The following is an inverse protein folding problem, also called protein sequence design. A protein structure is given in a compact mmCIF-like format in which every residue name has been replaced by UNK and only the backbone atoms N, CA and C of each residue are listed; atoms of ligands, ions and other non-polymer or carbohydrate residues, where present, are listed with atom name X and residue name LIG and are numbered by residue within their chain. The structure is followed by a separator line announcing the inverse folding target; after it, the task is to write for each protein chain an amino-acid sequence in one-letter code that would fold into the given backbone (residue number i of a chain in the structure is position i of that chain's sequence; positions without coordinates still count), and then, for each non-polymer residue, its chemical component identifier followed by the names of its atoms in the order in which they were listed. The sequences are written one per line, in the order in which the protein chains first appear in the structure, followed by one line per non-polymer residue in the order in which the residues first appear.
data_IF_276426383550
#
_entry.id   IF_276426383550
#
_cell.length_a   1.000
_cell.length_b   1.000
_cell.length_c   1.000
_cell.angle_alpha   90.00
_cell.angle_beta   90.00
_cell.angle_gamma   90.00
#
_symmetry.space_group_name_H-M   'P 1'
#
loop_
_entity.id
_entity.type
_entity.pdbx_description
1 polymer ?
#
# COMPACT_ATOMS: atom_id res chain seq x y z
N UNK A 1 -50.46 -10.44 70.72
CA UNK A 1 -49.79 -10.44 69.50
C UNK A 1 -49.88 -9.02 69.26
N UNK A 2 -48.14 -8.53 68.99
CA UNK A 2 -47.97 -6.96 68.74
C UNK A 2 -48.00 -7.14 66.77
N UNK A 3 -48.54 -5.89 66.27
CA UNK A 3 -48.09 -5.66 65.14
C UNK A 3 -48.10 -3.90 64.90
N UNK A 4 -46.34 -3.73 65.19
CA UNK A 4 -46.28 -2.51 64.95
C UNK A 4 -46.53 -1.33 63.47
N UNK A 5 -46.90 -0.43 63.24
CA UNK A 5 -46.90 0.26 62.50
C UNK A 5 -45.70 0.21 61.74
N UNK A 6 -45.04 0.39 59.83
CA UNK A 6 -44.27 0.47 59.20
C UNK A 6 -44.02 2.13 58.37
N UNK A 7 -43.90 3.32 58.61
CA UNK A 7 -43.63 4.29 57.91
C UNK A 7 -43.11 3.88 56.60
N UNK A 8 -43.87 4.70 55.77
CA UNK A 8 -43.57 4.15 54.12
C UNK A 8 -41.93 4.96 53.89
N UNK A 9 -41.22 4.06 53.07
CA UNK A 9 -39.93 4.14 52.52
C UNK A 9 -40.22 5.53 51.16
N UNK A 10 -39.26 6.83 51.01
CA UNK A 10 -39.44 7.06 49.70
C UNK A 10 -38.60 6.54 48.47
N UNK A 11 -39.06 6.67 47.39
CA UNK A 11 -38.23 5.68 46.42
C UNK A 11 -37.36 7.23 45.62
N UNK A 12 -36.21 6.96 45.98
CA UNK A 12 -34.98 7.72 45.23
C UNK A 12 -34.45 6.70 44.01
N UNK A 13 -35.29 7.07 43.00
CA UNK A 13 -34.90 6.97 41.80
C UNK A 13 -33.36 7.84 41.40
N UNK A 14 -32.65 7.14 41.49
CA UNK A 14 -31.14 7.19 41.18
C UNK A 14 -31.10 6.92 39.91
N UNK A 15 -31.92 7.44 38.66
CA UNK A 15 -30.95 7.08 37.34
C UNK A 15 -29.60 7.28 37.38
N UNK A 16 -28.90 6.61 37.67
CA UNK A 16 -27.09 6.18 37.38
C UNK A 16 -27.33 6.55 35.57
N UNK A 17 -26.65 7.48 35.39
CA UNK A 17 -26.20 7.58 34.22
C UNK A 17 -24.86 6.98 33.68
N UNK A 18 -25.40 5.84 32.99
CA UNK A 18 -24.55 4.90 32.39
C UNK A 18 -23.89 5.87 31.27
N UNK A 19 -22.50 6.11 31.92
CA UNK A 19 -21.03 6.58 30.56
C UNK A 19 -20.87 5.89 30.37
N UNK A 20 -21.52 5.42 28.83
CA UNK A 20 -20.87 4.34 27.82
C UNK A 20 -19.48 5.08 27.48
N UNK A 21 -18.47 4.25 28.14
CA UNK A 21 -17.33 4.30 27.79
C UNK A 21 -17.25 3.82 26.42
N UNK A 22 -17.89 4.74 25.42
CA UNK A 22 -16.67 4.70 23.53
C UNK A 22 -15.35 4.29 23.67
N UNK A 23 -15.43 3.54 23.95
CA UNK A 23 -13.62 2.78 24.14
C UNK A 23 -13.62 2.41 22.68
N UNK A 24 -12.38 3.36 21.73
CA UNK A 24 -11.76 2.42 21.00
C UNK A 24 -12.37 1.72 20.20
N UNK A 25 -13.52 2.32 18.78
CA UNK A 25 -13.36 1.82 17.84
C UNK A 25 -12.24 2.49 16.41
N UNK A 26 -11.08 2.01 16.60
CA UNK A 26 -10.33 2.81 15.40
C UNK A 26 -10.58 1.77 14.19
N UNK A 27 -11.66 2.85 12.99
CA UNK A 27 -12.18 2.18 11.68
C UNK A 27 -12.06 3.53 11.47
N UNK A 28 -10.77 3.53 10.66
CA UNK A 28 -10.71 2.88 8.91
C UNK A 28 -9.11 2.37 8.65
N UNK A 29 -9.76 1.15 8.56
CA UNK A 29 -8.53 0.38 7.09
C UNK A 29 -9.08 0.52 6.19
N UNK A 30 -7.98 1.54 5.49
CA UNK A 30 -8.20 1.57 3.82
C UNK A 30 -8.23 0.26 3.07
N UNK A 31 -8.97 -0.64 2.04
CA UNK A 31 -8.88 -1.23 1.54
C UNK A 31 -8.10 -1.04 0.49
N UNK A 32 -7.01 -1.99 -0.33
CA UNK A 32 -6.13 -1.90 -1.37
C UNK A 32 -6.71 -2.59 -2.28
N UNK A 33 -6.51 -2.45 -3.84
CA UNK A 33 -6.60 -3.26 -4.86
C UNK A 33 -5.93 -3.06 -5.75
N UNK A 34 -5.69 -4.47 -6.37
CA UNK A 34 -4.76 -4.02 -7.82
C UNK A 34 -5.62 -4.21 -9.04
N UNK A 35 -5.15 -3.55 -9.82
CA UNK A 35 -6.44 -3.39 -11.24
C UNK A 35 -5.40 -3.24 -12.43
N UNK A 36 -5.53 -4.56 -13.17
CA UNK A 36 -4.99 -4.99 -14.04
C UNK A 36 -5.57 -4.59 -14.99
N UNK A 37 -5.16 -3.94 -16.32
CA UNK A 37 -6.04 -3.56 -17.44
C UNK A 37 -5.02 -3.33 -18.66
N UNK A 38 -6.00 -3.84 -20.24
CA UNK A 38 -5.13 -3.54 -21.33
C UNK A 38 -5.69 -2.02 -21.84
N UNK A 39 -4.98 -0.84 -22.00
CA UNK A 39 -5.14 0.28 -22.62
C UNK A 39 -4.92 0.73 -24.02
N UNK A 40 -6.01 1.83 -24.54
CA UNK A 40 -6.40 1.49 -25.81
C UNK A 40 -5.19 1.61 -26.71
N UNK A 41 -4.22 1.69 -26.08
CA UNK A 41 -3.36 1.54 -27.15
C UNK A 41 -1.90 0.23 -27.33
N UNK A 42 -2.62 -0.60 -26.55
CA UNK A 42 -2.00 -2.18 -26.01
C UNK A 42 -1.04 -2.21 -24.72
N UNK A 43 -1.11 -0.99 -24.17
CA UNK A 43 -0.18 -1.28 -23.09
C UNK A 43 -0.72 -1.98 -21.61
N UNK A 44 0.25 -2.94 -21.04
CA UNK A 44 -0.36 -3.63 -19.91
C UNK A 44 -0.10 -2.75 -18.72
N UNK A 45 -1.29 -1.81 -18.16
CA UNK A 45 -0.99 -1.10 -16.88
C UNK A 45 -1.93 -1.91 -15.98
N UNK A 46 -1.14 -1.58 -15.01
CA UNK A 46 -1.48 -2.11 -13.25
C UNK A 46 -0.88 -1.24 -12.54
N UNK A 47 -2.34 -0.86 -11.63
CA UNK A 47 -2.35 0.28 -10.79
C UNK A 47 -3.16 -0.39 -9.36
N UNK A 48 -2.23 0.39 -8.59
CA UNK A 48 -2.47 -0.26 -6.83
C UNK A 48 -3.84 0.92 -6.50
N UNK A 49 -4.89 0.81 -5.88
CA UNK A 49 -6.17 1.61 -5.71
C UNK A 49 -6.12 1.46 -4.61
N UNK A 50 -6.59 2.44 -3.68
CA UNK A 50 -6.70 2.99 -2.25
C UNK A 50 -8.03 3.21 -2.54
N UNK A 51 -8.81 2.44 -1.60
CA UNK A 51 -10.54 3.10 -1.35
C UNK A 51 -10.51 3.08 -0.06
N UNK A 52 -11.42 4.79 -0.02
CA UNK A 52 -11.51 5.23 1.35
C UNK A 52 -12.44 4.60 2.09
N UNK A 53 -12.01 4.40 3.51
CA UNK A 53 -13.12 3.44 4.15
C UNK A 53 -14.07 4.59 4.92
N UNK A 54 -15.32 4.84 4.33
CA UNK A 54 -16.30 5.20 4.83
C UNK A 54 -17.18 6.80 6.12
N UNK A 55 -15.66 7.27 5.73
CA UNK A 55 -15.36 8.47 7.32
C UNK A 55 -15.46 9.55 5.85
N UNK A 56 -16.42 10.49 4.98
CA UNK A 56 -16.24 11.31 4.15
C UNK A 56 -15.28 12.18 5.12
N UNK A 57 -14.42 12.80 4.78
CA UNK A 57 -13.59 14.06 4.55
C UNK A 57 -14.36 15.42 3.92
N UNK A 58 -13.71 16.32 3.43
CA UNK A 58 -13.44 17.56 2.99
C UNK A 58 -13.63 16.99 1.13
N UNK A 59 -12.63 15.99 1.17
CA UNK A 59 -12.00 15.85 -0.13
C UNK A 59 -12.59 14.74 -0.55
N UNK A 60 -12.45 13.50 0.32
CA UNK A 60 -12.91 12.28 0.03
C UNK A 60 -14.13 11.74 0.34
N UNK A 61 -15.48 10.82 -0.39
CA UNK A 61 -16.30 10.21 0.13
C UNK A 61 -16.25 8.74 0.03
N UNK A 62 -16.87 8.09 0.73
CA UNK A 62 -16.62 6.84 0.93
C UNK A 62 -16.80 6.17 -0.56
N UNK A 63 -15.61 5.14 -0.71
CA UNK A 63 -15.41 4.19 -1.85
C UNK A 63 -14.66 5.09 -2.78
N UNK A 64 -14.04 6.54 -2.46
CA UNK A 64 -13.43 7.29 -3.47
C UNK A 64 -12.23 6.48 -3.64
N UNK A 65 -11.30 6.10 -4.63
CA UNK A 65 -10.04 6.01 -5.03
C UNK A 65 -9.53 7.40 -5.17
N UNK A 66 -8.35 7.02 -4.00
CA UNK A 66 -7.53 8.45 -3.57
C UNK A 66 -6.19 8.21 -3.50
N UNK A 67 -5.54 7.31 -3.26
CA UNK A 67 -4.15 6.90 -4.39
C UNK A 67 -3.96 6.08 -4.92
N UNK A 68 -3.14 6.11 -6.02
CA UNK A 68 -2.87 4.96 -7.08
C UNK A 68 -1.19 5.49 -7.70
N UNK A 69 -0.49 4.38 -7.34
CA UNK A 69 0.99 4.13 -7.92
C UNK A 69 0.40 3.31 -9.26
N UNK A 70 0.88 3.97 -10.65
CA UNK A 70 0.26 2.92 -11.88
C UNK A 70 1.81 2.81 -12.45
N UNK A 71 1.77 1.34 -12.99
CA UNK A 71 3.06 1.18 -14.03
C UNK A 71 2.29 0.28 -14.78
N UNK A 72 2.64 1.46 -16.18
CA UNK A 72 2.48 0.32 -17.97
C UNK A 72 3.80 0.08 -18.65
N UNK A 73 3.40 -0.89 -19.14
CA UNK A 73 4.59 -1.05 -20.06
C UNK A 73 3.57 -1.62 -21.31
N UNK A 74 4.52 -1.75 -22.71
CA UNK A 74 4.32 -2.33 -23.82
C UNK A 74 4.38 -4.19 -23.65
N UNK A 75 3.44 -5.06 -23.70
CA UNK A 75 3.59 -6.70 -23.14
C UNK A 75 4.11 -7.47 -24.77
N UNK A 76 4.77 -8.11 -24.45
CA UNK A 76 5.43 -8.97 -25.09
C UNK A 76 4.80 -9.04 -26.05
N UNK A 77 4.99 -9.75 -27.61
CA UNK A 77 4.29 -10.11 -28.63
C UNK A 77 3.80 -11.33 -28.39
N UNK A 78 3.01 -11.31 -28.32
CA UNK A 78 1.29 -12.37 -28.38
C UNK A 78 0.98 -12.83 -26.84
N UNK A 79 1.06 -11.79 -26.14
CA UNK A 79 0.32 -11.81 -25.11
C UNK A 79 -1.41 -10.89 -25.33
N UNK A 80 -2.34 -11.81 -24.70
CA UNK A 80 -3.34 -10.93 -24.11
C UNK A 80 -3.69 -10.27 -23.52
N UNK A 81 -4.87 -9.61 -24.48
CA UNK A 81 -5.06 -8.14 -23.53
C UNK A 81 -5.72 -8.75 -22.35
N UNK A 82 -5.80 -7.90 -21.46
CA UNK A 82 -6.74 -7.92 -20.40
C UNK A 82 -7.63 -7.13 -20.32
N UNK A 83 -8.73 -7.26 -20.47
CA UNK A 83 -10.01 -5.98 -20.61
C UNK A 83 -10.13 -5.63 -18.94
N UNK A 84 -9.82 -6.18 -17.62
CA UNK A 84 -10.18 -5.63 -16.55
C UNK A 84 -9.60 -6.67 -15.67
N UNK A 85 -8.80 -7.13 -14.91
CA UNK A 85 -8.58 -7.70 -13.78
C UNK A 85 -8.65 -6.81 -12.38
N UNK A 86 -9.46 -7.33 -11.26
CA UNK A 86 -9.49 -6.33 -10.20
C UNK A 86 -9.33 -7.23 -8.96
N UNK A 87 -8.44 -7.30 -7.86
CA UNK A 87 -7.85 -7.95 -7.06
C UNK A 87 -8.20 -7.21 -5.56
N UNK A 88 -8.33 -7.94 -4.43
CA UNK A 88 -8.00 -7.56 -3.20
C UNK A 88 -6.67 -7.65 -2.94
N UNK A 89 -5.37 -6.43 -2.64
CA UNK A 89 -4.41 -6.86 -1.54
C UNK A 89 -4.93 -7.61 -0.42
N UNK A 90 -4.16 -8.43 0.02
CA UNK A 90 -4.73 -8.77 1.25
C UNK A 90 -4.45 -8.28 2.08
N UNK A 91 -5.50 -7.61 3.25
CA UNK A 91 -4.89 -6.52 4.37
C UNK A 91 -3.80 -7.12 4.97
N UNK A 92 -3.11 -6.45 6.03
CA UNK A 92 -2.27 -6.98 7.44
C UNK A 92 -3.03 -7.62 8.15
N UNK A 93 -2.86 -8.70 8.87
CA UNK A 93 -2.96 -9.16 9.87
C UNK A 93 -4.00 -7.99 10.70
N UNK A 94 -5.27 -8.07 11.04
CA UNK A 94 -5.64 -6.88 12.02
C UNK A 94 -4.94 -6.89 13.13
N UNK A 95 -3.89 -7.37 13.80
CA UNK A 95 -3.80 -7.47 14.74
C UNK A 95 -2.13 -6.86 14.83
N UNK A 96 -2.28 -6.33 13.66
CA UNK A 96 -0.37 -5.33 13.04
C UNK A 96 -0.24 -4.43 12.68
N UNK A 97 0.37 -3.66 13.36
CA UNK A 97 0.17 -2.26 13.21
C UNK A 97 0.81 -1.95 11.88
N UNK A 98 0.69 -1.40 10.97
CA UNK A 98 1.08 -0.82 9.34
C UNK A 98 2.67 -0.38 10.09
N UNK A 99 3.83 -1.08 9.55
CA UNK A 99 5.19 0.19 9.44
C UNK A 99 4.43 1.42 8.62
N UNK A 100 5.74 2.18 8.76
CA UNK A 100 5.37 3.05 8.01
C UNK A 100 5.48 3.33 6.75
N UNK A 101 6.33 2.10 6.24
CA UNK A 101 6.36 1.29 4.89
C UNK A 101 6.21 0.00 4.68
N UNK A 102 5.67 -0.40 3.77
CA UNK A 102 5.20 -2.52 3.81
C UNK A 102 5.61 -2.12 2.15
N UNK A 103 6.86 -2.97 1.76
CA UNK A 103 7.18 -3.57 0.37
C UNK A 103 6.14 -4.82 0.41
N UNK A 104 5.76 -4.60 -0.92
CA UNK A 104 4.98 -5.88 -1.51
C UNK A 104 5.11 -6.74 -2.55
N UNK A 105 5.61 -7.39 -2.84
CA UNK A 105 5.19 -8.65 -4.28
C UNK A 105 4.29 -9.14 -4.90
N UNK A 106 3.66 -9.63 -6.04
CA UNK A 106 2.77 -10.14 -6.42
C UNK A 106 2.48 -10.10 -8.17
N UNK A 107 2.37 -10.78 -8.80
CA UNK A 107 2.43 -10.94 -10.30
C UNK A 107 0.61 -10.50 -10.89
N UNK A 108 1.13 -9.44 -11.33
CA UNK A 108 -0.48 -8.68 -12.30
C UNK A 108 -1.28 -10.13 -13.29
N UNK A 109 -2.08 -9.48 -13.59
CA UNK A 109 -2.73 -10.13 -14.63
C UNK A 109 -2.17 -10.77 -16.24
N UNK A 110 -1.34 -9.79 -16.45
CA UNK A 110 -0.43 -9.21 -17.66
C UNK A 110 0.78 -10.55 -17.47
N UNK A 111 1.25 -10.92 -16.07
CA UNK A 111 2.19 -12.07 -16.28
C UNK A 111 3.39 -11.15 -15.88
N UNK A 112 3.15 -9.83 -15.06
CA UNK A 112 4.16 -9.19 -14.75
C UNK A 112 4.86 -9.39 -13.68
N UNK A 113 5.40 -9.60 -12.63
CA UNK A 113 5.99 -9.57 -11.74
C UNK A 113 6.29 -7.84 -11.00
N UNK A 114 5.37 -7.92 -10.08
CA UNK A 114 5.53 -5.96 -9.98
C UNK A 114 6.23 -6.17 -7.83
N UNK A 115 6.86 -5.07 -7.84
CA UNK A 115 6.82 -4.98 -6.63
C UNK A 115 6.17 -3.39 -6.15
N UNK A 116 5.92 -3.51 -5.01
CA UNK A 116 4.83 -2.15 -4.72
C UNK A 116 5.52 -1.63 -3.27
N UNK A 117 5.71 -0.53 -3.13
CA UNK A 117 6.12 -0.06 -1.70
C UNK A 117 5.13 1.19 -1.39
N UNK A 118 4.49 0.56 -0.28
CA UNK A 118 3.82 1.68 0.11
C UNK A 118 3.93 2.28 2.04
N UNK A 119 3.75 3.87 1.79
CA UNK A 119 3.90 4.50 3.02
C UNK A 119 2.12 4.48 3.78
N UNK A 120 2.44 4.29 4.80
CA UNK A 120 1.10 4.88 6.31
C UNK A 120 1.51 6.10 7.08
N UNK A 121 0.16 6.66 7.14
CA UNK A 121 0.34 7.97 8.12
C UNK A 121 0.37 7.31 9.60
N UNK A 122 0.75 7.72 10.32
CA UNK A 122 0.70 7.00 12.27
C UNK A 122 -1.07 6.88 12.38
N UNK A 123 -1.83 7.07 11.73
CA UNK A 123 -3.12 6.66 11.41
C UNK A 123 -3.72 5.37 11.16
N UNK A 124 -2.84 4.49 10.29
CA UNK A 124 -2.21 3.62 9.47
C UNK A 124 -3.29 4.07 7.93
N UNK A 125 -3.59 5.13 7.80
CA UNK A 125 -3.94 5.45 6.38
C UNK A 125 -2.72 5.41 5.61
N UNK A 126 -3.15 4.94 4.02
CA UNK A 126 -1.98 4.97 3.10
C UNK A 126 -1.71 6.36 2.38
N UNK A 127 -0.86 6.61 2.75
CA UNK A 127 0.20 7.77 1.91
C UNK A 127 0.60 8.60 0.56
N UNK A 128 1.48 7.21 0.53
CA UNK A 128 1.54 7.03 -0.69
C UNK A 128 1.96 6.09 -1.38
N UNK A 129 1.89 5.65 -2.43
CA UNK A 129 2.34 4.36 -3.22
C UNK A 129 2.95 4.26 -4.79
N UNK A 130 3.96 3.71 -4.29
CA UNK A 130 4.77 3.74 -6.03
C UNK A 130 4.76 1.79 -6.06
N UNK A 131 4.47 1.74 -7.57
CA UNK A 131 4.61 0.19 -8.19
C UNK A 131 5.53 0.32 -8.87
N UNK A 132 6.15 -0.52 -9.19
CA UNK A 132 7.13 -0.85 -10.77
C UNK A 132 7.00 -2.53 -10.80
N UNK A 133 6.42 -2.88 -12.56
CA UNK A 133 6.00 -3.77 -12.90
C UNK A 133 6.94 -4.23 -13.85
N UNK A 134 7.48 -5.63 -13.92
CA UNK A 134 8.23 -5.78 -15.40
C UNK A 134 8.31 -7.52 -15.68
N UNK A 135 7.93 -7.48 -16.73
CA UNK A 135 8.05 -8.80 -17.44
C UNK A 135 9.29 -9.83 -17.08
N UNK A 136 8.72 -11.03 -16.24
CA UNK A 136 9.75 -11.70 -16.39
C UNK A 136 10.37 -12.00 -18.06
N UNK A 137 12.19 -12.36 -17.64
CA UNK A 137 12.74 -13.17 -18.71
C UNK A 137 12.17 -14.52 -19.17
N UNK A 138 12.42 -15.13 -20.54
CA UNK A 138 11.86 -16.31 -21.06
C UNK A 138 12.68 -17.52 -20.52
N UNK A 139 11.91 -17.99 -19.78
CA UNK A 139 11.94 -19.38 -18.83
C UNK A 139 12.37 -18.92 -17.15
N UNK A 140 12.08 -17.49 -17.15
CA UNK A 140 12.05 -17.07 -15.63
C UNK A 140 10.59 -17.06 -15.39
N UNK A 141 10.06 -17.83 -13.88
CA UNK A 141 8.57 -17.70 -13.19
C UNK A 141 8.88 -16.72 -12.25
N UNK A 142 7.78 -15.98 -11.63
CA UNK A 142 7.98 -14.91 -11.21
C UNK A 142 7.68 -15.46 -9.50
N UNK A 143 8.47 -14.96 -9.04
CA UNK A 143 8.77 -15.57 -7.73
C UNK A 143 7.46 -15.49 -6.66
N UNK A 144 7.33 -15.95 -5.72
CA UNK A 144 6.12 -15.62 -4.73
C UNK A 144 5.37 -14.41 -4.41
N UNK A 145 4.37 -14.10 -3.59
CA UNK A 145 3.64 -12.99 -3.34
C UNK A 145 4.47 -13.07 -2.45
N UNK A 146 4.60 -11.60 -1.31
CA UNK A 146 5.22 -11.62 -0.40
C UNK A 146 4.44 -10.52 -0.29
N UNK A 147 4.95 -9.86 1.35
CA UNK A 147 4.63 -8.68 2.37
C UNK A 147 5.85 -8.91 3.15
N UNK A 148 6.58 -7.73 3.24
CA UNK A 148 7.70 -7.51 4.37
C UNK A 148 8.20 -6.13 4.50
N UNK A 149 8.51 -5.74 5.84
CA UNK A 149 8.94 -4.18 5.62
C UNK A 149 10.22 -4.10 4.78
N UNK A 150 10.25 -2.83 4.08
CA UNK A 150 11.35 -2.42 3.23
C UNK A 150 12.71 -2.73 3.67
N UNK A 151 13.89 -3.15 3.46
CA UNK A 151 15.10 -3.26 4.13
C UNK A 151 15.39 -1.86 4.35
N UNK A 152 16.03 -1.58 5.88
CA UNK A 152 16.38 -0.69 6.81
C UNK A 152 17.82 -0.45 6.37
N UNK A 153 18.64 0.28 5.86
CA UNK A 153 19.98 0.52 5.92
C UNK A 153 20.70 0.98 7.66
N UNK A 154 20.21 1.65 8.41
CA UNK A 154 19.74 2.57 10.05
C UNK A 154 19.15 2.40 10.84
N UNK A 155 18.54 1.36 11.17
CA UNK A 155 17.49 1.25 12.17
C UNK A 155 17.62 1.38 13.39
N UNK A 156 18.72 2.07 13.41
CA UNK A 156 19.12 2.82 15.19
C UNK A 156 18.55 4.49 14.98
N UNK A 157 19.03 4.81 13.37
CA UNK A 157 18.76 5.70 13.45
C UNK A 157 17.12 6.98 13.36
N UNK A 158 17.27 8.08 13.26
CA UNK A 158 15.75 8.60 13.69
C UNK A 158 15.09 8.44 12.45
N UNK A 159 13.62 8.88 12.50
CA UNK A 159 12.67 8.33 11.14
C UNK A 159 12.73 9.46 9.92
N UNK A 160 13.26 10.63 10.54
CA UNK A 160 13.61 11.77 9.70
C UNK A 160 14.34 11.56 9.17
N UNK A 161 14.82 11.03 7.87
CA UNK A 161 16.15 10.84 6.87
C UNK A 161 15.44 10.70 5.33
N UNK A 162 16.70 10.59 4.19
CA UNK A 162 16.60 10.54 3.07
C UNK A 162 17.63 8.94 2.98
N UNK A 163 16.71 7.62 2.53
CA UNK A 163 17.19 6.79 2.49
C UNK A 163 17.13 6.40 1.11
N UNK A 164 18.71 5.30 0.74
CA UNK A 164 18.57 5.13 -0.88
C UNK A 164 18.88 3.37 -0.29
N UNK A 165 18.12 2.21 -1.03
CA UNK A 165 18.37 1.09 -0.73
C UNK A 165 18.29 0.22 -2.02
N UNK A 166 18.81 -0.45 -2.03
CA UNK A 166 19.34 -1.55 -2.70
C UNK A 166 19.04 -2.69 -2.56
N UNK A 167 18.39 -3.73 -3.03
CA UNK A 167 18.11 -4.95 -2.75
C UNK A 167 17.44 -6.16 -3.79
N UNK A 168 16.92 -7.33 -3.59
CA UNK A 168 16.47 -8.37 -4.34
C UNK A 168 14.95 -8.27 -3.51
N UNK A 169 14.36 -8.37 -4.86
CA UNK A 169 12.46 -8.72 -4.63
C UNK A 169 12.38 -10.05 -4.66
N UNK A 170 11.20 -10.69 -3.97
CA UNK A 170 10.90 -11.75 -3.94
C UNK A 170 10.67 -12.65 -5.77
N UNK A 171 10.58 -11.88 -6.48
CA UNK A 171 10.41 -12.03 -8.17
C UNK A 171 12.09 -12.15 -8.66
N UNK A 172 13.27 -11.94 -7.85
CA UNK A 172 14.44 -12.26 -8.14
C UNK A 172 15.05 -10.67 -9.15
N UNK A 173 14.23 -9.90 -8.64
CA UNK A 173 14.39 -8.65 -9.23
C UNK A 173 15.63 -7.83 -8.90
N UNK A 174 16.42 -7.17 -9.44
CA UNK A 174 17.13 -5.84 -8.46
C UNK A 174 16.40 -4.51 -8.44
N UNK A 175 15.91 -4.32 -7.21
CA UNK A 175 15.66 -3.04 -6.47
C UNK A 175 16.58 -2.17 -6.15
N UNK A 176 15.83 -0.99 -6.29
CA UNK A 176 16.27 0.49 -5.78
C UNK A 176 15.10 1.36 -5.12
N UNK A 177 15.38 1.31 -3.31
CA UNK A 177 14.13 2.11 -3.63
C UNK A 177 14.94 3.75 -3.02
N UNK A 178 14.41 5.09 -3.26
CA UNK A 178 14.45 6.09 -2.29
C UNK A 178 13.60 6.58 -1.07
N UNK A 179 13.92 6.94 0.00
CA UNK A 179 12.67 7.29 0.40
C UNK A 179 13.35 8.78 1.46
N UNK A 180 12.60 9.29 1.50
CA UNK A 180 12.65 10.83 2.39
C UNK A 180 11.39 10.96 3.33
N UNK A 181 11.86 10.62 4.38
CA UNK A 181 10.94 10.42 5.47
C UNK A 181 11.15 11.89 6.56
N UNK A 182 10.36 12.75 6.54
CA UNK A 182 10.29 14.26 7.34
C UNK A 182 8.84 14.30 7.96
N UNK A 183 8.99 15.10 8.96
CA UNK A 183 7.84 15.10 9.84
C UNK A 183 6.66 15.52 9.97
N UNK A 184 5.55 15.16 8.32
CA UNK A 184 4.63 15.56 8.02
C UNK A 184 4.25 14.55 6.83
N UNK A 185 5.14 14.13 6.42
CA UNK A 185 4.77 13.26 4.71
C UNK A 185 6.26 12.19 4.77
N UNK A 186 6.46 11.19 4.05
CA UNK A 186 7.13 10.50 3.14
C UNK A 186 7.13 10.39 1.66
N UNK A 187 7.92 10.41 0.64
CA UNK A 187 7.76 10.71 -0.33
C UNK A 187 9.13 9.31 -0.63
N UNK A 188 8.28 8.80 -1.65
CA UNK A 188 8.76 7.05 -2.01
C UNK A 188 8.86 7.06 -3.78
N UNK A 189 10.09 5.97 -3.71
CA UNK A 189 10.39 5.88 -5.25
C UNK A 189 10.73 4.31 -5.46
N UNK A 190 10.30 3.47 -6.16
CA UNK A 190 11.35 2.28 -6.17
C UNK A 190 11.35 2.17 -7.82
N UNK A 191 12.27 1.52 -8.08
CA UNK A 191 12.89 1.16 -9.74
C UNK A 191 13.40 -0.14 -9.59
N UNK A 192 12.75 -1.36 -10.26
CA UNK A 192 12.96 -2.80 -10.41
C UNK A 192 13.56 -3.33 -11.75
N UNK A 193 14.29 -4.10 -12.07
CA UNK A 193 14.93 -4.86 -13.07
C UNK A 193 15.58 -5.94 -12.87
N UNK A 194 14.46 -6.87 -13.57
CA UNK A 194 16.26 -8.19 -13.41
C UNK A 194 17.45 -7.57 -14.16
N UNK A 195 18.00 -8.79 -13.28
CA UNK A 195 19.29 -8.43 -13.69
C UNK A 195 20.09 -8.99 -15.25
N UNK A 196 20.31 -8.16 -16.02
CA UNK A 196 20.90 -8.55 -17.59
C UNK A 196 20.26 -8.02 -18.83
N UNK A 197 18.84 -7.53 -17.85
CA UNK A 197 18.00 -6.51 -18.75
C UNK A 197 18.32 -5.15 -19.10
N UNK A 198 19.19 -5.03 -20.37
CA UNK A 198 19.68 -3.66 -20.68
C UNK A 198 18.65 -2.22 -20.07
N UNK A 199 18.93 -1.14 -19.56
CA UNK A 199 18.17 -0.12 -19.30
C UNK A 199 17.97 0.34 -21.19
N UNK A 200 16.47 0.43 -21.28
CA UNK A 200 15.81 0.88 -22.17
C UNK A 200 16.84 2.32 -22.68
N UNK A 201 17.85 2.57 -23.17
CA UNK A 201 18.35 3.43 -23.03
C UNK A 201 19.65 3.64 -22.58
N UNK A 202 20.52 3.33 -22.54
CA UNK A 202 22.30 3.89 -21.99
C UNK A 202 22.25 5.29 -23.19
N UNK A 203 22.14 6.06 -21.86
CA UNK A 203 22.62 7.82 -22.45
C UNK A 203 23.70 7.69 -23.46
N UNK A 204 23.94 7.72 -24.46
CA UNK A 204 24.94 7.97 -25.35
C UNK A 204 25.73 9.43 -25.10
N UNK A 205 25.72 10.17 -24.04
CA UNK A 205 26.29 10.86 -23.94
C UNK A 205 27.04 12.08 -25.20
N UNK A 206 25.84 12.86 -25.97
CA UNK A 206 26.14 13.09 -27.41
C UNK A 206 27.39 14.09 -27.21
N UNK A 207 28.46 14.13 -27.79
CA UNK A 207 29.26 15.19 -27.51
C UNK A 207 29.02 16.58 -27.54
N UNK A 208 29.46 17.39 -26.76
CA UNK A 208 29.12 18.75 -26.85
C UNK A 208 29.73 19.32 -28.10
N UNK A 209 29.47 20.44 -28.77
CA UNK A 209 29.81 20.49 -29.99
C UNK A 209 30.75 22.08 -29.27
N UNK A 210 31.77 22.23 -29.21
CA UNK A 210 33.09 23.54 -29.31
C UNK A 210 32.81 24.58 -30.28
#
# INVERSE_FOLDING_TARGET
MRVPFSPARPALLFAGVALAAAGCGHVPTETADIVSFTGAGGTACTVLVVVSPDSPDEYTDRGDETDAGIDCEAPPRGREPVRQDRRPLPEPDPGRDWGWEELLTTTDAHGRACTIVASTLGSGEVDETRIDCDYPPEGVEPGERTRRPPPDPDPESDADRASVVAFTDAHGRACTTITTRGAARAEIDIDCAYTGTAPPGGAEEAPVPR
#
